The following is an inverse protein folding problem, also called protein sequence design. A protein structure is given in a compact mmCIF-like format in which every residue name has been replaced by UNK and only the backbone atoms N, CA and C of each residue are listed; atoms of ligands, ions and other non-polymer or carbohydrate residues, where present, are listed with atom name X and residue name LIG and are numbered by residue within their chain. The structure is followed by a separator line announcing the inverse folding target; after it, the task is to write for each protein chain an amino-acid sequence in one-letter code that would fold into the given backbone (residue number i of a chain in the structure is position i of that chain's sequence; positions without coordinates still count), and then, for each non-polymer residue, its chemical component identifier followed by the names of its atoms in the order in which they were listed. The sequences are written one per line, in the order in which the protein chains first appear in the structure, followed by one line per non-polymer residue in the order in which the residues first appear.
data_IF_452365222742
#
_entry.id   IF_452365222742
#
_cell.length_a   1.000
_cell.length_b   1.000
_cell.length_c   1.000
_cell.angle_alpha   90.00
_cell.angle_beta   90.00
_cell.angle_gamma   90.00
#
_symmetry.space_group_name_H-M   'P 1'
#
loop_
_entity.id
_entity.type
_entity.pdbx_description
1 polymer ?
#
# COMPACT_ATOMS: atom_id res chain seq x y z
N UNK A 1 5.35 10.48 7.74
CA UNK A 1 3.72 11.89 6.61
C UNK A 1 2.69 10.51 6.90
N UNK A 2 1.69 11.29 7.53
CA UNK A 2 -0.29 10.74 7.98
C UNK A 2 -0.15 10.55 6.06
N UNK A 3 -0.94 9.16 6.11
CA UNK A 3 -1.81 9.29 4.91
C UNK A 3 -2.84 9.96 4.77
N UNK A 4 -3.07 10.13 3.52
CA UNK A 4 -4.42 10.61 3.03
C UNK A 4 -5.37 9.85 2.91
N UNK A 5 -6.68 9.71 2.82
CA UNK A 5 -7.75 8.70 2.57
C UNK A 5 -7.91 8.42 1.82
N UNK A 6 -7.44 9.52 0.07
CA UNK A 6 -7.54 9.06 -0.79
C UNK A 6 -6.32 7.76 -1.21
N UNK A 7 -4.62 7.93 -0.87
CA UNK A 7 -3.66 6.84 -0.45
C UNK A 7 -4.13 5.49 0.76
N UNK A 8 -4.81 5.93 1.67
CA UNK A 8 -5.35 4.57 2.57
C UNK A 8 -6.34 3.95 1.47
N UNK A 9 -7.39 4.30 1.07
CA UNK A 9 -8.23 3.59 0.12
C UNK A 9 -7.03 3.06 -0.81
N UNK A 10 -6.76 3.40 -1.90
CA UNK A 10 -5.79 2.89 -2.89
C UNK A 10 -5.27 2.28 -2.54
N UNK A 11 -3.79 2.51 -1.56
CA UNK A 11 -2.98 0.48 -0.91
C UNK A 11 -4.31 0.09 -0.14
N UNK A 12 -5.56 -0.21 0.10
CA UNK A 12 -6.25 -0.97 0.88
C UNK A 12 -6.57 -1.56 -0.37
N UNK A 13 -7.46 -1.20 -1.43
CA UNK A 13 -7.69 -1.74 -2.65
C UNK A 13 -6.64 -2.19 -3.09
N UNK A 14 -5.80 -1.85 -3.63
CA UNK A 14 -4.05 -2.82 -4.21
C UNK A 14 -3.97 -3.80 -3.14
N UNK A 15 -3.56 -3.92 -2.42
CA UNK A 15 -3.68 -4.81 -1.20
C UNK A 15 -4.61 -6.07 -0.89
N UNK A 16 -6.10 -5.51 -1.01
CA UNK A 16 -7.13 -6.13 -1.15
C UNK A 16 -7.24 -6.98 -2.43
N UNK A 17 -7.07 -6.53 -3.85
CA UNK A 17 -6.71 -7.47 -4.90
C UNK A 17 -5.84 -7.91 -5.09
N UNK A 18 -4.63 -7.44 -5.37
CA UNK A 18 -3.17 -8.53 -5.05
C UNK A 18 -3.22 -9.67 -4.50
N UNK A 19 -3.43 -9.34 -3.39
CA UNK A 19 -3.47 -10.40 -2.09
C UNK A 19 -4.18 -11.64 -2.56
N UNK A 20 -5.34 -11.60 -3.53
CA UNK A 20 -5.99 -12.82 -4.09
C UNK A 20 -5.63 -13.43 -5.34
N UNK A 21 -4.64 -12.78 -5.29
CA UNK A 21 -3.64 -13.57 -6.72
C UNK A 21 -2.35 -13.99 -6.26
N UNK A 22 -1.25 -14.91 -6.69
CA UNK A 22 0.29 -15.06 -6.29
C UNK A 22 0.74 -14.18 -6.97
N UNK A 23 0.85 -12.68 -7.10
CA UNK A 23 1.73 -11.70 -7.45
C UNK A 23 2.54 -10.65 -7.03
N UNK A 24 2.74 -10.91 -5.60
CA UNK A 24 3.54 -10.08 -4.67
C UNK A 24 2.50 -9.03 -4.76
N UNK A 25 1.60 -8.73 -3.71
CA UNK A 25 1.11 -7.56 -3.17
C UNK A 25 1.96 -6.40 -2.35
N UNK A 26 3.37 -6.89 -1.96
CA UNK A 26 3.69 -5.96 -1.59
C UNK A 26 4.98 -4.98 -2.55
N UNK A 27 5.26 -5.67 -4.03
CA UNK A 27 5.27 -5.23 -5.06
C UNK A 27 4.47 -3.83 -6.17
N UNK A 28 3.45 -4.10 -5.73
CA UNK A 28 2.20 -3.48 -6.41
C UNK A 28 2.03 -2.26 -5.14
N UNK A 29 2.29 -2.31 -4.08
CA UNK A 29 2.00 -1.53 -3.20
C UNK A 29 3.21 -0.31 -2.74
N UNK A 30 4.46 -0.90 -3.17
CA UNK A 30 5.47 0.02 -3.60
C UNK A 30 5.37 0.76 -4.80
N UNK A 31 5.41 0.10 -5.86
CA UNK A 31 5.85 0.46 -7.01
C UNK A 31 4.60 1.31 -7.25
N UNK A 32 3.52 1.27 -7.25
CA UNK A 32 2.58 1.82 -7.78
C UNK A 32 2.29 3.33 -7.12
N UNK A 33 2.21 3.63 -5.52
CA UNK A 33 2.97 4.89 -5.16
C UNK A 33 3.92 5.43 -5.50
N UNK A 34 5.25 4.95 -5.86
CA UNK A 34 6.47 5.56 -6.89
C UNK A 34 5.91 6.05 -8.33
N UNK A 35 5.34 5.24 -8.64
CA UNK A 35 4.70 6.08 -9.70
C UNK A 35 3.29 7.23 -9.74
N UNK A 36 2.88 7.17 -8.81
CA UNK A 36 2.28 8.04 -8.52
C UNK A 36 2.72 9.85 -7.73
N UNK A 37 4.23 9.36 -8.01
CA UNK A 37 5.19 10.32 -6.83
C UNK A 37 5.15 10.22 -5.21
N UNK A 38 4.12 9.49 -4.89
CA UNK A 38 3.85 8.76 -3.47
C UNK A 38 4.90 8.45 -2.91
N UNK A 39 6.54 9.13 -3.05
CA UNK A 39 7.54 8.50 -2.84
C UNK A 39 7.18 8.75 -1.08
N UNK A 40 7.72 10.01 -0.87
CA UNK A 40 7.26 10.33 0.79
C UNK A 40 6.86 9.61 1.65
N UNK A 41 5.22 8.66 0.73
CA UNK A 41 4.70 8.03 1.64
C UNK A 41 5.08 6.37 2.01
N UNK A 42 5.84 5.72 0.60
CA UNK A 42 6.43 4.51 0.66
C UNK A 42 7.84 4.84 1.93
N UNK A 43 8.42 6.01 1.60
CA UNK A 43 9.79 6.28 3.03
C UNK A 43 9.33 6.38 4.28
N UNK A 44 7.87 6.63 4.78
CA UNK A 44 7.17 6.59 5.97
C UNK A 44 7.53 5.43 6.59
N UNK A 45 7.95 5.84 7.90
CA UNK A 45 8.24 4.39 8.61
C UNK A 45 6.83 3.68 8.98
N UNK A 46 5.76 4.76 9.44
CA UNK A 46 4.57 3.98 9.23
C UNK A 46 3.77 2.70 7.96
N UNK A 47 5.08 3.14 6.71
CA UNK A 47 4.23 2.53 5.93
C UNK A 47 3.92 0.76 5.98
N UNK A 48 4.66 0.37 6.20
CA UNK A 48 5.27 -1.21 6.32
C UNK A 48 4.29 -1.67 7.20
N UNK A 49 4.25 -1.24 8.35
CA UNK A 49 2.94 -1.25 9.61
C UNK A 49 1.89 -1.27 9.16
N UNK A 50 1.48 -0.34 8.23
CA UNK A 50 -0.35 -0.03 7.65
C UNK A 50 -0.35 -1.70 6.62
N UNK A 51 0.49 -1.08 5.89
CA UNK A 51 0.58 -2.10 4.55
C UNK A 51 0.07 -3.74 5.27
N UNK A 52 1.08 -3.93 6.68
CA UNK A 52 0.73 -5.16 7.35
C UNK A 52 -0.76 -5.18 7.98
N UNK A 53 -0.89 -4.19 8.58
CA UNK A 53 -2.17 -4.43 8.99
C UNK A 53 -3.79 -4.36 7.73
N UNK A 54 -3.18 -4.11 6.87
CA UNK A 54 -4.39 -4.21 5.64
C UNK A 54 -4.80 -5.67 5.60
N UNK A 55 -3.84 -6.73 5.58
CA UNK A 55 -3.75 -8.01 5.60
C UNK A 55 -4.77 -8.29 6.25
N UNK A 56 -5.52 -7.63 7.71
CA UNK A 56 -6.58 -8.10 8.47
C UNK A 56 -7.83 -8.51 7.56
N UNK A 57 -7.73 -7.51 6.82
CA UNK A 57 -9.24 -7.22 5.47
C UNK A 57 -8.96 -7.65 4.43
N UNK A 58 -8.39 -8.56 4.07
CA UNK A 58 -7.83 -9.28 2.68
C UNK A 58 -7.76 -10.73 2.79
#
# INVERSE_FOLDING_TARGET
MVLTWIQTLVLALLQGVTELFPISSLGHTVIIPGLLGWTALVQSPTFLPIVVAFHLGT
#
